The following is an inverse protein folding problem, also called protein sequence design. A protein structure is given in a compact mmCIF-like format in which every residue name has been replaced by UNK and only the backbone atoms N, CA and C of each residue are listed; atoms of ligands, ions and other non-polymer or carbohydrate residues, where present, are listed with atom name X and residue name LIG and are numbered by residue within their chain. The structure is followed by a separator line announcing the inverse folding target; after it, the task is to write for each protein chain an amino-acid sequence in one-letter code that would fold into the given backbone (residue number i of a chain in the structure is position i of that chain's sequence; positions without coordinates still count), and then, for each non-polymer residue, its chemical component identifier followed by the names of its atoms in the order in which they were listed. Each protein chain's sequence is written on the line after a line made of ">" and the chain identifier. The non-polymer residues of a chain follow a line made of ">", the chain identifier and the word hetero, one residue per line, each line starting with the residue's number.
data_IF_871620976791
#
_entry.id   IF_871620976791
#
_cell.length_a   1.000
_cell.length_b   1.000
_cell.length_c   1.000
_cell.angle_alpha   90.00
_cell.angle_beta   90.00
_cell.angle_gamma   90.00
#
_symmetry.space_group_name_H-M   'P 1'
#
loop_
_entity.id
_entity.type
_entity.pdbx_description
1 polymer ?
#
# COMPACT_ATOMS: atom_id res chain seq x y z
N UNK A 1 11.81 -24.51 61.77
CA UNK A 1 11.06 -23.90 61.37
C UNK A 1 11.63 -23.69 60.04
N UNK A 2 11.01 -24.54 58.90
CA UNK A 2 10.00 -24.02 57.92
C UNK A 2 10.47 -22.61 57.70
N UNK A 3 10.34 -22.72 56.32
CA UNK A 3 10.08 -22.11 54.94
C UNK A 3 11.04 -20.55 54.14
N UNK A 4 11.17 -20.21 52.89
CA UNK A 4 10.68 -20.53 51.87
C UNK A 4 11.60 -20.60 50.55
N UNK A 5 10.77 -21.00 49.77
CA UNK A 5 11.15 -21.40 48.38
C UNK A 5 11.20 -19.90 47.92
N UNK A 6 11.76 -20.06 46.30
CA UNK A 6 11.93 -19.02 45.86
C UNK A 6 12.42 -19.70 44.21
N UNK A 7 11.30 -20.63 44.04
CA UNK A 7 11.49 -21.09 42.58
C UNK A 7 10.60 -19.87 41.87
N UNK A 8 11.67 -19.35 41.30
CA UNK A 8 11.72 -18.19 40.05
C UNK A 8 11.29 -19.52 39.22
N UNK A 9 10.25 -18.84 38.72
CA UNK A 9 9.50 -19.54 37.17
C UNK A 9 10.29 -18.91 36.10
N UNK A 10 11.37 -19.45 35.55
CA UNK A 10 11.40 -19.87 33.55
C UNK A 10 10.18 -19.14 33.27
N UNK A 11 9.40 -17.98 32.90
CA UNK A 11 8.04 -18.05 32.08
C UNK A 11 8.68 -18.68 30.51
N UNK A 12 8.47 -19.76 30.12
CA UNK A 12 8.91 -19.88 29.10
C UNK A 12 8.11 -19.35 28.44
N UNK A 13 9.25 -18.57 26.88
CA UNK A 13 8.38 -17.92 26.53
C UNK A 13 7.24 -18.94 25.07
N UNK A 14 5.76 -18.48 24.68
CA UNK A 14 5.41 -19.42 23.99
C UNK A 14 5.77 -19.81 23.07
N UNK A 15 5.92 -20.73 22.78
CA UNK A 15 6.35 -21.29 21.10
C UNK A 15 5.34 -20.49 20.17
N UNK A 16 6.45 -19.73 18.96
CA UNK A 16 5.99 -19.03 18.07
C UNK A 16 4.66 -20.10 17.69
N UNK A 17 3.75 -19.10 17.02
CA UNK A 17 2.23 -19.84 16.46
C UNK A 17 2.93 -20.70 15.03
N UNK A 18 2.70 -22.22 15.35
CA UNK A 18 2.65 -23.43 14.35
C UNK A 18 2.07 -22.60 12.61
N UNK A 19 2.61 -21.67 11.85
CA UNK A 19 2.46 -21.27 10.78
C UNK A 19 1.49 -22.66 9.97
N UNK A 20 0.06 -22.33 10.14
CA UNK A 20 -1.07 -23.21 9.42
C UNK A 20 -0.39 -23.86 7.63
N UNK A 21 -0.25 -24.55 7.72
CA UNK A 21 -0.37 -25.64 6.56
C UNK A 21 -0.96 -24.24 5.34
N UNK A 22 -2.23 -23.71 5.80
CA UNK A 22 -2.53 -22.83 4.36
C UNK A 22 -1.60 -21.49 4.10
N UNK A 23 -1.27 -21.10 5.41
CA UNK A 23 0.10 -19.93 5.15
C UNK A 23 1.15 -20.52 4.46
N UNK A 24 1.64 -21.22 4.99
CA UNK A 24 2.84 -21.87 4.20
C UNK A 24 2.89 -22.04 2.64
N UNK A 25 1.64 -22.48 2.43
CA UNK A 25 1.21 -22.61 1.16
C UNK A 25 1.23 -21.13 0.06
N UNK A 26 0.56 -20.38 1.00
CA UNK A 26 0.71 -18.78 0.35
C UNK A 26 2.26 -18.11 0.46
N UNK A 27 2.94 -18.41 1.21
CA UNK A 27 4.29 -18.40 1.34
C UNK A 27 5.28 -18.67 0.32
N UNK A 28 5.08 -20.05 0.14
CA UNK A 28 5.29 -20.96 -0.84
C UNK A 28 5.36 -20.23 -2.46
N UNK A 29 3.71 -19.71 -2.49
CA UNK A 29 3.57 -19.39 -4.07
C UNK A 29 3.92 -18.19 -4.08
N UNK A 30 3.84 -17.16 -3.49
CA UNK A 30 4.56 -15.64 -3.41
C UNK A 30 6.10 -16.03 -3.42
N UNK A 31 6.90 -16.83 -2.84
CA UNK A 31 8.24 -16.85 -3.18
C UNK A 31 8.68 -17.40 -4.54
N UNK A 32 7.67 -18.47 -5.11
CA UNK A 32 7.70 -19.25 -6.58
C UNK A 32 7.29 -17.71 -7.52
N UNK A 33 6.45 -17.17 -7.46
CA UNK A 33 6.10 -16.47 -8.47
C UNK A 33 7.10 -14.86 -8.55
N UNK A 34 7.93 -15.06 -7.18
CA UNK A 34 8.65 -13.89 -7.55
C UNK A 34 10.17 -14.22 -8.01
N UNK A 35 10.11 -15.72 -8.84
CA UNK A 35 11.50 -15.95 -9.15
C UNK A 35 10.59 -16.45 -10.99
N UNK A 36 9.97 -17.39 -11.32
CA UNK A 36 9.64 -18.13 -12.14
C UNK A 36 8.71 -17.99 -13.21
N UNK A 37 8.07 -17.03 -13.14
CA UNK A 37 7.26 -15.71 -14.03
C UNK A 37 5.93 -16.09 -13.65
N UNK A 38 4.73 -15.11 -12.60
CA UNK A 38 3.43 -15.36 -12.25
C UNK A 38 3.23 -16.91 -11.94
N UNK A 39 2.05 -15.91 -10.97
CA UNK A 39 1.21 -17.27 -9.81
C UNK A 39 0.37 -18.33 -11.03
N UNK A 40 -0.06 -17.74 -12.01
CA UNK A 40 -0.81 -18.71 -13.14
C UNK A 40 0.11 -19.94 -13.35
N UNK A 41 1.53 -19.95 -13.70
CA UNK A 41 2.18 -20.71 -13.92
C UNK A 41 2.64 -22.17 -12.75
N UNK A 42 2.39 -21.66 -11.82
CA UNK A 42 2.86 -22.06 -10.73
C UNK A 42 2.33 -23.92 -10.68
N UNK A 43 3.09 -25.10 -10.33
CA UNK A 43 2.84 -26.61 -10.28
C UNK A 43 2.33 -26.58 -8.74
N UNK A 44 0.97 -27.39 -8.77
CA UNK A 44 0.31 -27.85 -7.49
C UNK A 44 2.08 -28.19 -6.78
N UNK A 45 2.27 -29.28 -7.54
CA UNK A 45 3.57 -29.89 -6.71
C UNK A 45 4.68 -29.76 -6.09
N UNK A 46 5.26 -28.05 -7.03
CA UNK A 46 6.27 -27.25 -7.06
C UNK A 46 5.71 -26.50 -5.50
N UNK A 47 4.37 -26.10 -5.24
CA UNK A 47 4.33 -24.94 -4.54
C UNK A 47 4.32 -25.87 -3.43
N UNK A 48 3.71 -26.96 -2.76
CA UNK A 48 3.93 -28.08 -2.28
C UNK A 48 4.99 -28.35 -1.21
N UNK A 49 6.27 -28.76 -2.53
CA UNK A 49 7.45 -29.01 -2.26
C UNK A 49 7.89 -27.47 -1.57
N UNK A 50 8.00 -26.71 -2.03
CA UNK A 50 8.40 -25.54 -1.61
C UNK A 50 7.86 -24.83 -0.01
N UNK A 51 6.65 -25.64 -0.02
CA UNK A 51 5.85 -25.65 1.20
C UNK A 51 6.21 -26.53 2.28
N UNK A 52 7.04 -27.40 1.63
CA UNK A 52 7.58 -28.42 3.12
C UNK A 52 6.34 -29.52 3.40
N UNK A 53 5.27 -29.49 2.36
CA UNK A 53 3.73 -30.35 2.50
C UNK A 53 3.68 -31.14 1.32
N UNK A 54 2.73 -32.01 2.13
CA UNK A 54 2.30 -33.25 0.63
C UNK A 54 0.96 -32.34 -0.32
N UNK A 55 1.94 -32.52 -1.39
CA UNK A 55 0.62 -32.24 -2.24
C UNK A 55 -0.98 -32.43 -2.19
N UNK A 56 -1.33 -33.48 -1.56
CA UNK A 56 -2.80 -33.53 -1.34
C UNK A 56 -3.26 -32.28 0.03
N UNK A 57 -2.00 -31.68 0.73
CA UNK A 57 -2.75 -30.73 1.28
C UNK A 57 -2.94 -29.39 0.92
N UNK A 58 -2.73 -29.12 -0.16
CA UNK A 58 -3.07 -28.00 -1.07
C UNK A 58 -4.72 -28.16 -1.20
N UNK A 59 -5.23 -29.27 -1.15
CA UNK A 59 -6.74 -29.67 -1.57
C UNK A 59 -7.71 -29.41 -0.38
N UNK A 60 -6.84 -29.42 1.25
CA UNK A 60 -7.51 -29.12 2.06
C UNK A 60 -7.89 -27.30 2.37
N UNK A 61 -7.37 -26.88 1.65
CA UNK A 61 -7.22 -25.18 1.76
C UNK A 61 -7.52 -24.45 1.03
N UNK A 62 -7.13 -25.26 -0.55
CA UNK A 62 -7.55 -24.56 -1.89
C UNK A 62 -8.28 -25.22 -2.64
N UNK A 63 -9.15 -24.89 -3.09
CA UNK A 63 -9.73 -26.01 -4.44
C UNK A 63 -8.76 -25.56 -5.83
N UNK A 64 -7.84 -24.20 -6.58
CA UNK A 64 -7.50 -24.01 -6.97
C UNK A 64 -6.34 -23.08 -7.23
N UNK A 65 -5.67 -22.25 -7.96
CA UNK A 65 -4.96 -21.18 -7.89
C UNK A 65 -5.16 -20.21 -7.69
N UNK A 66 -6.55 -19.51 -8.29
CA UNK A 66 -7.37 -18.36 -8.11
C UNK A 66 -7.54 -18.03 -6.56
N UNK A 67 -7.84 -19.23 -6.24
CA UNK A 67 -8.48 -19.21 -4.76
C UNK A 67 -7.13 -18.99 -3.45
N UNK A 68 -6.20 -19.92 -3.52
CA UNK A 68 -4.46 -19.17 -3.58
C UNK A 68 -4.66 -17.79 -3.85
N UNK A 69 -4.46 -17.95 -5.12
CA UNK A 69 -4.60 -15.91 -5.41
C UNK A 69 -5.06 -14.76 -4.66
N UNK A 70 -6.46 -15.37 -4.89
CA UNK A 70 -7.28 -14.47 -3.68
C UNK A 70 -6.77 -14.22 -2.64
N UNK A 71 -7.07 -15.30 -1.73
CA UNK A 71 -6.61 -15.45 -0.15
C UNK A 71 -5.23 -14.69 0.15
N UNK A 72 -3.70 -14.77 -1.28
CA UNK A 72 -2.71 -14.21 -1.00
C UNK A 72 -2.60 -12.33 -0.95
N UNK A 73 -4.15 -12.25 -1.80
CA UNK A 73 -4.01 -10.92 -2.01
C UNK A 73 -4.87 -10.28 -0.95
N UNK A 74 -5.65 -11.14 -0.74
CA UNK A 74 -6.58 -10.41 0.60
C UNK A 74 -5.58 -10.12 1.87
N UNK A 75 -4.77 -11.10 2.31
CA UNK A 75 -4.00 -11.39 3.63
C UNK A 75 -3.20 -9.78 3.01
N UNK A 76 -2.55 -9.50 1.80
CA UNK A 76 -1.72 -8.46 1.77
C UNK A 76 -2.10 -7.29 1.81
N UNK A 77 -3.52 -6.96 0.98
CA UNK A 77 -3.70 -6.11 1.01
C UNK A 77 -4.71 -5.12 2.10
N UNK A 78 -5.14 -6.75 3.54
CA UNK A 78 -5.27 -6.42 4.27
C UNK A 78 -4.23 -5.62 5.34
N UNK A 79 -2.95 -6.38 4.89
CA UNK A 79 -1.70 -5.67 6.05
C UNK A 79 -1.48 -4.18 5.75
N UNK A 80 -1.58 -3.77 4.28
CA UNK A 80 -1.26 -2.91 3.32
C UNK A 80 -1.96 -1.77 4.14
N UNK A 81 -3.08 -1.65 4.04
CA UNK A 81 -4.26 -1.02 4.45
C UNK A 81 -4.28 -1.16 6.19
N UNK A 82 -3.75 -1.66 6.69
CA UNK A 82 -3.67 -1.82 8.54
C UNK A 82 -2.24 -1.06 8.21
N UNK A 83 -1.39 -1.02 7.70
CA UNK A 83 -0.45 -0.69 7.69
C UNK A 83 -0.09 1.09 7.27
N UNK A 84 -0.92 1.55 6.09
CA UNK A 84 -1.30 2.73 5.79
C UNK A 84 -2.00 3.20 7.10
N UNK A 85 -3.35 2.80 7.64
CA UNK A 85 -3.80 3.22 8.67
C UNK A 85 -3.00 3.73 10.10
N UNK A 86 -2.53 3.00 10.38
CA UNK A 86 -1.84 2.80 11.49
C UNK A 86 -0.29 3.80 11.48
N UNK A 87 0.14 4.27 10.36
CA UNK A 87 0.89 4.79 10.28
C UNK A 87 0.54 6.45 10.05
N UNK A 88 -1.05 6.40 9.51
CA UNK A 88 -1.31 7.92 9.26
C UNK A 88 -2.38 7.95 10.25
N UNK A 89 -2.41 7.59 11.10
CA UNK A 89 -2.65 7.70 12.32
C UNK A 89 -1.78 8.43 13.85
N UNK A 90 -0.34 8.08 12.65
CA UNK A 90 0.61 8.62 13.79
C UNK A 90 0.55 10.37 13.38
N UNK A 91 0.85 10.86 12.41
CA UNK A 91 0.60 12.25 11.85
C UNK A 91 -0.69 12.62 12.44
N UNK A 92 -1.52 12.20 12.26
CA UNK A 92 -2.80 12.73 12.60
C UNK A 92 -2.72 12.78 14.30
N UNK A 93 -2.46 12.03 15.00
CA UNK A 93 -1.85 12.22 16.80
C UNK A 93 -0.93 13.27 17.01
N UNK A 94 0.07 13.47 15.74
CA UNK A 94 1.06 14.59 16.18
C UNK A 94 0.49 15.66 16.15
N UNK A 95 -0.87 15.68 16.05
CA UNK A 95 -1.83 17.01 15.53
C UNK A 95 -1.44 17.91 14.38
N UNK A 96 -1.13 17.24 13.19
CA UNK A 96 -0.97 17.52 11.57
C UNK A 96 -2.53 17.76 11.34
N UNK A 97 -2.91 18.70 11.40
CA UNK A 97 -4.26 19.48 11.48
C UNK A 97 -4.26 20.65 10.30
N UNK A 98 -4.23 20.32 9.00
CA UNK A 98 -4.15 21.60 7.81
C UNK A 98 -4.98 23.13 8.27
N UNK A 99 -6.15 22.40 9.19
CA UNK A 99 -6.88 23.14 9.44
C UNK A 99 -6.90 24.12 10.15
N UNK A 100 -5.79 24.23 11.11
CA UNK A 100 -5.11 24.88 12.00
C UNK A 100 -3.97 25.92 10.94
N UNK A 101 -3.66 25.70 9.72
CA UNK A 101 -2.66 26.83 9.49
C UNK A 101 -3.48 28.20 9.34
N UNK A 102 -2.75 29.11 9.58
CA UNK A 102 -3.05 30.69 9.74
C UNK A 102 -3.11 31.79 8.24
N UNK A 103 -2.22 30.76 7.37
CA UNK A 103 -2.31 31.59 5.75
C UNK A 103 -2.24 30.71 5.16
N UNK A 104 -2.39 30.51 3.64
CA UNK A 104 -2.27 30.03 2.59
C UNK A 104 -0.67 29.28 2.38
N UNK A 105 0.40 30.09 2.38
CA UNK A 105 1.52 29.41 2.31
C UNK A 105 1.77 28.01 3.86
N UNK A 106 1.35 28.25 4.68
CA UNK A 106 1.86 27.66 5.89
C UNK A 106 1.17 26.30 5.53
N UNK A 107 -0.62 26.60 5.10
CA UNK A 107 -1.00 25.35 4.46
C UNK A 107 -0.45 24.49 3.88
N UNK A 108 -0.08 25.33 2.54
CA UNK A 108 0.75 24.39 2.09
C UNK A 108 2.04 23.80 2.11
N UNK A 109 2.81 24.23 3.08
CA UNK A 109 3.82 23.83 3.29
C UNK A 109 3.45 22.70 4.39
N UNK A 110 2.78 22.32 5.13
CA UNK A 110 1.93 21.35 5.55
C UNK A 110 1.42 20.21 5.01
N UNK A 111 0.88 20.33 3.82
CA UNK A 111 0.13 19.51 2.54
C UNK A 111 1.65 19.11 1.58
N UNK A 112 2.85 19.55 1.57
CA UNK A 112 3.72 19.00 0.96
C UNK A 112 4.23 17.95 2.49
N UNK A 113 4.50 18.60 3.23
CA UNK A 113 5.25 17.80 4.72
C UNK A 113 4.33 16.25 4.62
N UNK A 114 2.60 16.54 4.91
CA UNK A 114 2.01 15.45 4.77
C UNK A 114 2.12 14.57 3.27
N UNK A 115 2.53 14.77 2.02
CA UNK A 115 2.64 13.84 0.80
C UNK A 115 3.91 13.36 1.25
N UNK A 116 5.16 14.05 2.00
CA UNK A 116 6.37 13.81 1.65
C UNK A 116 6.18 12.53 3.00
N UNK A 117 5.60 12.45 3.98
CA UNK A 117 5.12 11.65 4.79
C UNK A 117 4.98 10.41 4.37
N UNK A 118 3.40 10.29 3.82
CA UNK A 118 2.38 9.54 2.93
C UNK A 118 3.46 9.10 1.87
N UNK A 119 4.31 9.48 1.35
CA UNK A 119 4.85 8.66 0.01
C UNK A 119 6.16 7.76 0.44
N UNK A 120 6.54 8.29 1.69
CA UNK A 120 7.83 7.58 2.42
C UNK A 120 6.66 6.51 2.94
N UNK A 121 5.59 6.31 3.35
CA UNK A 121 5.57 5.46 4.04
C UNK A 121 4.77 4.06 3.42
N UNK A 122 4.52 4.49 2.21
CA UNK A 122 4.14 3.41 1.50
C UNK A 122 5.33 3.07 0.50
N UNK A 123 6.64 3.96 0.59
CA UNK A 123 8.15 3.35 -0.29
C UNK A 123 8.84 2.26 1.15
N UNK A 124 8.54 2.61 2.02
CA UNK A 124 8.79 1.55 3.05
C UNK A 124 7.75 0.63 3.10
N UNK A 125 6.93 0.32 3.29
CA UNK A 125 5.88 -0.99 3.09
C UNK A 125 6.27 -1.65 1.82
N UNK A 126 6.23 -1.30 0.59
CA UNK A 126 6.63 -2.17 -0.03
C UNK A 126 8.12 -2.98 -0.34
N UNK A 127 9.19 -1.84 0.33
CA UNK A 127 10.25 -2.32 0.76
C UNK A 127 10.72 -3.69 1.61
N UNK A 128 9.77 -3.75 2.79
CA UNK A 128 9.20 -4.39 3.60
C UNK A 128 8.47 -6.11 3.04
N UNK A 129 8.18 -5.38 2.31
CA UNK A 129 6.68 -6.50 1.64
C UNK A 129 7.24 -7.06 0.03
N UNK A 130 8.27 -6.42 -0.37
CA UNK A 130 9.35 -6.15 -1.88
C UNK A 130 8.35 -7.82 -2.46
N UNK A 131 8.72 -9.00 -2.22
CA UNK A 131 7.93 -9.77 -2.50
C UNK A 131 6.88 -9.81 -3.54
N UNK A 132 5.63 -9.87 -2.19
CA UNK A 132 4.53 -9.70 -2.59
C UNK A 132 4.24 -8.55 -3.50
N UNK A 133 4.86 -7.30 -3.29
CA UNK A 133 4.34 -6.35 -4.46
C UNK A 133 4.68 -6.29 -5.76
N UNK A 134 5.82 -6.47 -6.13
CA UNK A 134 6.63 -7.35 -7.15
C UNK A 134 5.20 -8.14 -8.12
N UNK A 135 4.71 -9.49 -7.14
CA UNK A 135 3.97 -10.46 -8.03
C UNK A 135 2.64 -9.70 -7.97
N UNK A 136 2.45 -8.88 -7.08
CA UNK A 136 0.85 -8.04 -7.08
C UNK A 136 1.06 -7.53 -8.77
N UNK A 137 1.77 -6.81 -8.93
CA UNK A 137 1.52 -5.80 -10.07
C UNK A 137 2.04 -6.87 -11.20
N UNK A 138 2.71 -7.41 -11.18
CA UNK A 138 3.03 -8.67 -12.59
C UNK A 138 1.29 -9.12 -12.80
N UNK A 139 1.06 -9.93 -11.62
CA UNK A 139 -0.64 -10.36 -11.56
C UNK A 139 -1.91 -9.53 -12.05
N UNK A 140 -1.68 -8.03 -11.75
CA UNK A 140 -2.68 -6.93 -12.60
C UNK A 140 -2.65 -6.84 -13.21
N UNK A 141 -1.92 -7.78 -14.62
CA UNK A 141 -1.80 -7.86 -16.22
C UNK A 141 -1.47 -9.46 -16.41
N UNK A 142 -1.54 -10.09 -15.56
CA UNK A 142 -1.60 -11.56 -15.79
C UNK A 142 -2.90 -12.12 -16.38
N UNK A 143 -2.60 -13.54 -16.53
CA UNK A 143 -3.66 -14.12 -17.05
C UNK A 143 -5.18 -14.27 -16.51
N UNK A 144 -5.05 -14.39 -15.32
CA UNK A 144 -5.94 -14.56 -14.40
C UNK A 144 -6.92 -13.41 -14.64
N UNK A 145 -7.81 -13.13 -15.01
CA UNK A 145 -9.64 -12.44 -14.36
C UNK A 145 -9.42 -12.31 -13.56
N UNK A 146 -9.98 -13.13 -12.61
CA UNK A 146 -10.34 -13.28 -11.26
C UNK A 146 -9.07 -12.36 -10.42
N UNK A 147 -7.90 -12.89 -10.39
CA UNK A 147 -6.95 -12.51 -9.58
C UNK A 147 -6.64 -10.64 -10.29
N UNK A 148 -7.09 -10.58 -11.77
CA UNK A 148 -7.02 -8.85 -12.16
C UNK A 148 -8.01 -7.89 -11.62
N UNK A 149 -9.37 -8.22 -11.17
CA UNK A 149 -10.18 -8.12 -10.92
C UNK A 149 -9.82 -7.81 -9.30
N UNK A 150 -9.32 -8.75 -8.89
CA UNK A 150 -9.30 -8.32 -7.07
C UNK A 150 -8.17 -7.43 -7.07
N UNK A 151 -7.27 -7.52 -7.49
CA UNK A 151 -6.29 -6.41 -7.57
C UNK A 151 -6.66 -5.22 -7.71
N UNK A 152 -7.18 -5.15 -8.99
CA UNK A 152 -8.36 -3.35 -9.40
C UNK A 152 -9.01 -3.52 -8.06
N UNK A 153 -9.80 -4.00 -7.71
CA UNK A 153 -10.96 -3.75 -6.12
C UNK A 153 -10.08 -3.28 -5.15
N UNK A 154 -8.83 -3.98 -4.73
CA UNK A 154 -7.98 -3.66 -3.73
C UNK A 154 -7.43 -2.19 -4.03
N UNK A 155 -7.05 -1.83 -5.15
CA UNK A 155 -6.34 -0.17 -5.41
C UNK A 155 -7.50 0.71 -5.37
N UNK A 156 -8.75 0.43 -5.98
CA UNK A 156 -10.12 1.64 -5.44
C UNK A 156 -10.63 1.58 -4.10
N UNK A 157 -10.57 0.31 -3.58
CA UNK A 157 -10.51 0.38 -1.93
C UNK A 157 -9.56 1.16 -1.39
N UNK A 158 -8.57 1.34 -1.91
CA UNK A 158 -7.36 2.38 -1.21
C UNK A 158 -7.19 3.65 -1.86
N UNK A 159 -7.88 4.43 -3.08
CA UNK A 159 -8.12 5.18 -3.69
C UNK A 159 -8.97 6.08 -2.43
N UNK A 160 -10.60 5.12 -2.01
CA UNK A 160 -11.41 5.86 -1.76
C UNK A 160 -11.35 5.87 -0.47
N UNK A 161 -9.93 4.97 0.61
CA UNK A 161 -9.44 5.18 1.60
C UNK A 161 -8.27 6.28 1.79
N UNK A 162 -8.09 7.08 0.65
CA UNK A 162 -7.58 8.34 0.46
C UNK A 162 -8.11 9.27 0.10
N UNK A 163 -9.31 9.35 -0.25
CA UNK A 163 -10.32 10.20 -0.23
C UNK A 163 -11.09 10.30 0.95
N UNK A 164 -11.26 9.82 1.72
CA UNK A 164 -11.89 10.24 3.03
C UNK A 164 -10.71 11.04 3.77
N UNK A 165 -9.26 10.35 3.67
CA UNK A 165 -8.64 11.16 4.81
C UNK A 165 -7.70 12.18 4.09
N UNK A 166 -8.38 12.89 2.74
CA UNK A 166 -7.57 14.19 2.34
C UNK A 166 -8.75 15.07 2.82
N UNK A 167 -9.99 14.60 2.12
CA UNK A 167 -11.63 15.51 2.90
C UNK A 167 -10.95 15.56 4.20
N UNK A 168 -11.38 14.63 5.28
CA UNK A 168 -10.58 14.66 6.79
C UNK A 168 -9.56 15.68 7.18
N UNK A 169 -8.79 15.56 6.07
CA UNK A 169 -7.36 16.01 7.05
C UNK A 169 -7.25 17.89 6.16
N UNK A 170 -7.97 17.58 5.36
CA UNK A 170 -7.94 19.41 4.42
C UNK A 170 -9.10 19.93 3.66
N UNK A 171 -8.71 21.01 4.36
CA UNK A 171 -10.28 21.90 3.77
C UNK A 171 -10.07 22.29 2.35
N UNK A 172 -10.64 21.74 1.52
CA UNK A 172 -10.12 22.29 -0.15
C UNK A 172 -11.84 23.11 -0.68
N UNK A 173 -12.16 23.64 -0.42
CA UNK A 173 -13.23 24.88 -0.32
C UNK A 173 -13.33 24.65 -2.26
N UNK A 174 -12.74 24.60 -2.82
CA UNK A 174 -12.77 24.26 -4.31
C UNK A 174 -12.96 23.28 -5.16
N UNK A 175 -12.79 22.02 -3.93
CA UNK A 175 -12.52 20.29 -4.72
C UNK A 175 -13.85 19.78 -4.32
N UNK A 176 -14.59 19.34 -5.10
CA UNK A 176 -15.61 18.68 -4.36
C UNK A 176 -15.10 16.88 -4.13
N UNK A 177 -15.99 16.37 -3.25
CA UNK A 177 -15.62 15.28 -3.10
C UNK A 177 -14.90 14.17 -4.42
N UNK A 178 -15.65 14.47 -5.50
CA UNK A 178 -16.09 13.41 -6.84
C UNK A 178 -14.09 13.82 -7.19
N UNK A 179 -14.17 15.25 -7.25
CA UNK A 179 -12.53 15.95 -7.54
C UNK A 179 -11.16 15.15 -7.00
N UNK A 180 -11.72 15.33 -5.65
CA UNK A 180 -10.87 14.42 -4.38
C UNK A 180 -10.37 12.94 -4.65
N UNK A 181 -11.85 11.62 -5.12
CA UNK A 181 -11.92 10.81 -5.35
C UNK A 181 -11.25 10.32 -6.35
N UNK A 182 -11.10 11.14 -7.68
CA UNK A 182 -10.63 10.73 -9.15
C UNK A 182 -9.27 11.28 -9.27
N UNK A 183 -8.55 12.42 -8.21
CA UNK A 183 -7.15 12.28 -7.89
C UNK A 183 -6.54 10.95 -7.35
N UNK A 184 -7.32 11.02 -5.90
CA UNK A 184 -6.65 10.10 -5.44
C UNK A 184 -6.74 8.53 -6.20
N UNK A 185 -7.43 8.09 -6.99
CA UNK A 185 -7.50 7.06 -7.72
C UNK A 185 -6.24 7.25 -8.50
N UNK A 186 -6.00 8.40 -9.39
CA UNK A 186 -4.80 8.70 -10.10
C UNK A 186 -3.29 8.59 -9.18
N UNK A 187 -3.55 9.07 -8.02
CA UNK A 187 -2.08 8.81 -7.11
C UNK A 187 -2.06 7.18 -6.46
N UNK A 188 -2.90 6.58 -6.39
CA UNK A 188 -2.91 5.12 -5.29
C UNK A 188 -2.64 4.31 -7.41
N UNK A 189 -2.86 4.66 -8.38
CA UNK A 189 -2.77 3.99 -9.40
C UNK A 189 -1.18 4.34 -9.91
N UNK A 190 -0.64 5.70 -9.77
CA UNK A 190 0.49 5.84 -10.55
C UNK A 190 1.95 5.78 -9.33
N UNK A 191 1.40 5.50 -7.97
CA UNK A 191 2.14 5.10 -7.00
C UNK A 191 2.29 3.75 -6.61
N UNK A 192 1.66 2.74 -7.77
CA UNK A 192 2.40 1.66 -7.73
C UNK A 192 3.35 1.23 -8.58
N UNK A 193 3.23 2.14 -10.23
CA UNK A 193 4.90 2.28 -10.77
C UNK A 193 5.79 2.72 -10.00
N UNK A 194 5.72 4.01 -9.60
CA UNK A 194 6.58 4.76 -8.59
C UNK A 194 7.26 3.42 -7.35
N UNK A 195 6.66 2.70 -7.19
CA UNK A 195 6.87 1.78 -5.94
C UNK A 195 7.76 0.59 -6.85
N UNK A 196 7.54 0.23 -7.60
CA UNK A 196 7.83 -0.64 -8.63
C UNK A 196 9.62 -0.22 -8.66
N UNK A 197 9.36 0.65 -9.40
CA UNK A 197 10.89 1.33 -9.84
C UNK A 197 11.62 1.66 -8.56
N UNK A 198 10.98 2.06 -7.61
CA UNK A 198 11.92 2.09 -6.52
C UNK A 198 12.05 1.06 -5.87
N UNK A 199 12.12 -0.25 -5.76
CA UNK A 199 12.25 -1.24 -5.41
C UNK A 199 13.17 -2.19 -6.25
N UNK A 200 13.28 -1.37 -8.10
CA UNK A 200 14.21 -1.89 -8.79
C UNK A 200 15.58 -1.11 -9.25
N UNK A 201 15.14 0.10 -9.00
CA UNK A 201 16.11 0.64 -8.99
C UNK A 201 16.93 1.72 -7.47
N UNK A 202 17.87 0.88 -6.65
CA UNK A 202 17.83 1.44 -5.61
C UNK A 202 18.93 3.01 -5.63
N UNK A 203 19.75 2.90 -7.17
CA UNK A 203 20.52 3.96 -6.78
C UNK A 203 19.49 5.45 -7.26
N UNK A 204 18.43 4.99 -7.52
CA UNK A 204 17.29 6.28 -8.39
C UNK A 204 16.45 6.73 -6.70
N UNK A 205 16.31 5.59 -5.61
CA UNK A 205 15.57 5.85 -5.15
C UNK A 205 14.88 7.22 -4.70
N UNK A 206 16.02 7.68 -4.05
CA UNK A 206 15.81 9.59 -3.85
C UNK A 206 15.50 10.65 -4.93
N UNK A 207 15.53 10.18 -6.02
CA UNK A 207 14.50 10.99 -7.20
C UNK A 207 13.55 10.24 -7.51
N UNK A 208 13.17 9.12 -7.06
CA UNK A 208 11.88 8.32 -7.44
C UNK A 208 10.98 9.10 -6.60
N UNK A 209 11.35 9.26 -5.12
CA UNK A 209 10.40 9.93 -4.43
C UNK A 209 10.15 11.23 -4.17
N UNK A 210 11.23 11.82 -4.99
CA UNK A 210 11.25 13.49 -5.20
C UNK A 210 10.06 13.86 -5.91
N UNK A 211 10.00 12.36 -7.52
CA UNK A 211 9.23 12.43 -8.55
C UNK A 211 7.60 12.20 -7.79
N UNK A 212 7.87 10.93 -7.04
CA UNK A 212 6.10 11.01 -6.54
C UNK A 212 5.29 12.36 -5.63
N UNK A 213 6.67 13.09 -4.68
CA UNK A 213 5.32 14.07 -4.04
C UNK A 213 5.53 14.77 -5.03
N UNK A 214 6.27 15.59 -6.06
CA UNK A 214 5.89 16.31 -7.23
C UNK A 214 4.49 16.37 -7.45
N UNK A 215 4.65 14.26 -8.40
CA UNK A 215 3.53 14.48 -8.82
C UNK A 215 2.02 14.02 -7.90
N UNK A 216 1.96 13.87 -6.81
CA UNK A 216 0.94 14.40 -6.04
C UNK A 216 0.68 15.39 -5.80
N UNK A 217 1.52 16.46 -5.33
CA UNK A 217 1.32 18.13 -5.26
C UNK A 217 1.42 18.78 -6.67
N UNK A 218 1.63 18.17 -7.52
CA UNK A 218 1.07 18.90 -9.44
C UNK A 218 -0.39 18.38 -9.39
N UNK A 219 -1.02 17.19 -9.04
CA UNK A 219 -1.93 16.87 -10.00
C UNK A 219 -3.53 17.17 -8.73
N UNK A 220 -2.93 17.70 -7.56
CA UNK A 220 -3.99 18.73 -6.45
C UNK A 220 -4.05 19.97 -6.39
N UNK A 221 -2.92 20.11 -7.00
CA UNK A 221 -2.31 21.82 -7.27
C UNK A 221 -3.16 22.30 -9.02
N UNK A 222 -3.37 21.44 -9.65
CA UNK A 222 -4.18 21.33 -11.01
C UNK A 222 -5.61 21.60 -11.31
N UNK A 223 -6.04 20.76 -10.21
CA UNK A 223 -7.61 20.96 -9.91
C UNK A 223 -7.89 21.76 -9.28
N UNK A 224 -6.98 22.38 -8.25
CA UNK A 224 -7.38 23.48 -7.52
C UNK A 224 -7.83 24.92 -8.38
N UNK A 225 -6.37 24.47 -9.23
CA UNK A 225 -6.03 25.81 -10.12
C UNK A 225 -7.34 26.18 -11.28
N UNK A 226 -7.39 24.63 -11.96
CA UNK A 226 -8.67 24.94 -12.98
C UNK A 226 -10.16 25.26 -12.52
N UNK A 227 -10.65 25.15 -10.92
CA UNK A 227 -11.26 25.79 -10.46
C UNK A 227 -11.32 27.07 -10.00
N UNK A 228 -10.43 27.60 -10.05
CA UNK A 228 -10.02 29.00 -9.58
C UNK A 228 -9.26 30.08 -10.55
N UNK A 229 -9.46 29.76 -11.75
CA UNK A 229 -8.75 30.34 -13.09
C UNK A 229 -8.41 31.55 -13.02
N UNK A 230 -9.55 32.57 -12.01
CA UNK A 230 -9.00 33.85 -11.52
C UNK A 230 -7.62 33.98 -11.06
N UNK A 231 -7.62 33.10 -9.89
CA UNK A 231 -6.26 33.29 -9.27
C UNK A 231 -5.12 33.02 -9.86
N UNK A 232 -4.99 31.77 -11.01
CA UNK A 232 -3.83 31.94 -11.78
C UNK A 232 -3.67 32.58 -12.50
N UNK A 233 -4.51 33.75 -12.81
CA UNK A 233 -4.40 34.60 -14.16
C UNK A 233 -3.60 35.60 -13.27
N UNK A 234 -3.94 36.35 -12.05
CA UNK A 234 -3.01 36.87 -11.02
C UNK A 234 -1.46 36.58 -10.95
N UNK A 235 -1.29 34.86 -11.06
CA UNK A 235 0.31 34.23 -10.62
C UNK A 235 1.06 34.54 -12.06
N UNK A 236 0.36 34.52 -13.33
CA UNK A 236 0.62 34.36 -14.95
C UNK A 236 1.16 33.02 -15.37
N UNK A 237 0.97 32.23 -14.57
CA UNK A 237 0.51 30.85 -14.98
C UNK A 237 -0.49 30.39 -15.90
N UNK A 238 -0.59 30.09 -17.00
CA UNK A 238 -1.42 28.97 -17.72
C UNK A 238 -1.30 27.81 -17.91
N UNK A 239 -2.46 27.13 -17.74
CA UNK A 239 -2.72 25.87 -18.17
C UNK A 239 -2.75 25.36 -19.54
N UNK A 240 -2.33 24.24 -20.13
CA UNK A 240 -2.33 24.10 -21.72
C UNK A 240 -3.55 23.74 -21.87
N UNK A 241 -4.43 24.28 -23.00
CA UNK A 241 -5.38 24.31 -23.29
C UNK A 241 -5.75 22.11 -24.15
#
# INVERSE_FOLDING_TARGET
>A
MKKDSGRESSRAKAPPPLVSGRQRLMEAALQLAATTRSLASLGLREVARQAGLNPNTFYRHFNDFDELGLAVIDQLSGLLREGLRERRRKPAEAGLKLADAKNPGEALAKAQDVVRQSVALVLDFVTEHRTAYVVGIREMHGSSPVLRKALRKVLDDIGEDMTEDVLGALKLPLLTRDDVAEISQLVVRQMTFFSLDYLEHPEQREQIRRQAERFILLLFWGAIAAKAPQELGASGLRFPA
#
